data_IF_295938890038
#
_entry.id   IF_295938890038
#
_cell.length_a   1.000
_cell.length_b   1.000
_cell.length_c   1.000
_cell.angle_alpha   90.00
_cell.angle_beta   90.00
_cell.angle_gamma   90.00
#
_symmetry.space_group_name_H-M   'P 1'
#
loop_
_entity.id
_entity.type
_entity.pdbx_description
1 polymer ?
#
# COMPACT_ATOMS: atom_id res chain seq x y z
N UNK A 1 -8.51 14.11 -51.89
CA UNK A 1 -8.58 12.66 -51.07
C UNK A 1 -7.55 11.73 -50.15
N UNK A 2 -6.42 11.97 -50.22
CA UNK A 2 -5.34 11.31 -49.41
C UNK A 2 -4.88 12.34 -48.41
N UNK A 3 -5.16 13.47 -48.35
CA UNK A 3 -4.36 14.34 -47.53
C UNK A 3 -5.54 14.25 -46.26
N UNK A 4 -6.77 13.63 -46.21
CA UNK A 4 -7.58 13.58 -44.84
C UNK A 4 -7.44 12.66 -44.26
N UNK A 5 -6.66 11.73 -44.69
CA UNK A 5 -6.64 10.76 -43.46
C UNK A 5 -5.18 10.88 -42.89
N UNK A 6 -3.92 11.53 -43.25
CA UNK A 6 -3.07 12.04 -41.87
C UNK A 6 -3.47 12.79 -40.83
N UNK A 7 -4.64 14.16 -40.62
CA UNK A 7 -5.07 14.89 -40.00
C UNK A 7 -5.79 13.83 -39.00
N UNK A 8 -5.97 12.80 -39.19
CA UNK A 8 -6.94 12.21 -38.51
C UNK A 8 -6.29 10.77 -37.11
N UNK A 9 -5.03 10.36 -37.42
CA UNK A 9 -4.22 9.52 -37.16
C UNK A 9 -3.54 10.79 -35.68
N UNK A 10 -3.35 12.08 -35.60
CA UNK A 10 -2.25 12.64 -35.22
C UNK A 10 -2.98 13.00 -33.27
N UNK A 11 -4.64 12.61 -33.07
CA UNK A 11 -4.20 13.21 -31.73
C UNK A 11 -5.62 12.07 -31.22
N UNK A 12 -5.14 10.63 -31.39
CA UNK A 12 -5.56 9.56 -30.34
C UNK A 12 -4.32 8.79 -29.55
N UNK A 13 -3.21 9.98 -29.61
CA UNK A 13 -2.42 9.98 -28.13
C UNK A 13 -3.12 10.87 -26.43
N UNK A 14 -4.25 9.77 -26.42
CA UNK A 14 -4.80 9.60 -24.80
C UNK A 14 -3.25 9.53 -24.35
N UNK A 15 -2.82 10.71 -23.31
CA UNK A 15 -1.67 10.99 -22.47
C UNK A 15 -2.37 10.06 -21.55
N UNK A 16 -1.39 8.53 -21.00
CA UNK A 16 -1.96 8.01 -20.19
C UNK A 16 -1.77 9.03 -19.00
N UNK A 17 -2.55 9.15 -18.11
CA UNK A 17 -1.52 10.31 -17.15
C UNK A 17 -1.75 9.54 -16.14
N UNK A 18 -0.18 9.67 -15.76
CA UNK A 18 0.54 9.25 -14.93
C UNK A 18 -0.38 9.61 -13.00
N UNK A 19 -0.16 9.31 -12.17
CA UNK A 19 -0.71 9.42 -10.81
C UNK A 19 0.04 9.92 -9.78
N UNK A 20 -0.08 11.14 -8.97
CA UNK A 20 0.94 11.43 -8.25
C UNK A 20 0.28 11.42 -6.93
N UNK A 21 1.28 10.76 -5.79
CA UNK A 21 1.04 10.88 -4.88
C UNK A 21 2.39 10.94 -3.65
N UNK A 22 1.59 12.04 -2.85
CA UNK A 22 2.97 12.37 -1.45
C UNK A 22 3.06 11.53 -0.67
N UNK A 23 4.23 11.18 -0.56
CA UNK A 23 5.15 10.23 0.31
C UNK A 23 5.77 10.92 1.58
N UNK A 24 5.21 10.98 2.75
CA UNK A 24 5.69 11.24 3.98
C UNK A 24 6.88 9.65 4.41
N UNK A 25 8.12 11.04 4.74
CA UNK A 25 9.40 10.17 5.48
C UNK A 25 9.90 11.26 6.34
N UNK A 26 11.20 10.93 6.98
CA UNK A 26 12.08 11.59 7.74
C UNK A 26 11.63 11.55 8.97
N UNK A 27 10.31 10.81 9.47
CA UNK A 27 9.33 10.47 10.94
C UNK A 27 8.26 11.64 11.14
N UNK A 28 7.22 11.48 11.52
CA UNK A 28 6.17 12.52 11.39
C UNK A 28 5.92 13.32 10.66
N UNK A 29 6.03 12.97 9.04
CA UNK A 29 5.79 13.62 7.84
C UNK A 29 6.67 14.71 7.74
N UNK A 30 7.85 14.71 8.33
CA UNK A 30 9.10 16.08 8.44
C UNK A 30 9.27 16.27 7.20
N UNK A 31 9.01 15.63 6.13
CA UNK A 31 9.82 15.74 4.35
C UNK A 31 8.43 14.80 3.97
N UNK A 32 8.45 15.36 2.68
CA UNK A 32 7.11 15.08 1.67
C UNK A 32 8.26 14.71 0.41
N UNK A 33 7.91 13.96 -0.37
CA UNK A 33 8.28 13.74 -1.92
C UNK A 33 7.25 13.01 -2.56
N UNK A 34 7.22 13.09 -4.18
CA UNK A 34 6.04 12.94 -4.94
C UNK A 34 6.82 11.22 -5.31
N UNK A 35 5.57 10.74 -5.48
CA UNK A 35 6.10 9.71 -6.06
C UNK A 35 5.06 9.23 -7.73
N UNK A 36 5.42 9.42 -8.74
CA UNK A 36 4.60 8.90 -9.92
C UNK A 36 4.07 7.45 -10.35
N UNK A 37 2.88 7.07 -10.70
CA UNK A 37 2.62 5.58 -11.12
C UNK A 37 2.22 5.64 -12.41
N UNK A 38 3.07 5.50 -13.09
CA UNK A 38 2.85 5.07 -14.93
C UNK A 38 1.91 4.46 -14.83
N UNK A 39 1.08 4.72 -16.12
CA UNK A 39 -0.34 3.50 -16.61
C UNK A 39 0.34 1.60 -16.89
N UNK A 40 1.06 1.47 -17.22
CA UNK A 40 1.80 -0.11 -16.65
C UNK A 40 1.98 -0.06 -15.38
N UNK A 41 2.39 0.20 -14.47
CA UNK A 41 2.23 0.08 -12.75
C UNK A 41 0.90 0.25 -12.86
N UNK A 42 0.33 1.41 -12.91
CA UNK A 42 -1.47 1.20 -12.64
C UNK A 42 -2.04 -0.14 -12.67
N UNK A 43 -2.14 -0.42 -14.18
CA UNK A 43 -2.65 -1.82 -14.91
C UNK A 43 -2.38 -2.85 -13.65
N UNK A 44 -1.34 -3.01 -13.65
CA UNK A 44 -0.45 -4.29 -12.85
C UNK A 44 -1.43 -4.13 -12.06
N UNK A 45 -1.36 -3.12 -10.59
CA UNK A 45 -2.42 -2.99 -9.54
C UNK A 45 -3.72 -3.57 -9.69
N UNK A 46 -4.25 -2.92 -10.54
CA UNK A 46 -5.84 -3.07 -11.10
C UNK A 46 -5.94 -4.82 -11.80
N UNK A 47 -5.31 -4.92 -12.46
CA UNK A 47 -5.08 -6.63 -12.56
C UNK A 47 -5.21 -7.66 -11.47
N UNK A 48 -4.39 -7.25 -10.46
CA UNK A 48 -3.85 -7.98 -9.04
C UNK A 48 -5.18 -7.78 -8.49
N UNK A 49 -5.93 -6.68 -8.16
CA UNK A 49 -6.84 -6.08 -7.37
C UNK A 49 -8.27 -6.97 -7.88
N UNK A 50 -8.32 -6.93 -9.50
CA UNK A 50 -9.45 -6.94 -10.07
C UNK A 50 -9.58 -8.60 -10.21
N UNK A 51 -8.75 -9.88 -9.66
CA UNK A 51 -8.76 -10.98 -9.72
C UNK A 51 -9.12 -11.72 -8.28
N UNK A 52 -9.17 -10.15 -7.40
CA UNK A 52 -10.07 -10.80 -5.46
C UNK A 52 -11.32 -11.45 -5.82
N UNK A 53 -11.59 -12.71 -5.37
CA UNK A 53 -12.99 -13.68 -5.53
C UNK A 53 -13.49 -13.18 -4.19
N UNK A 54 -12.63 -12.56 -3.10
CA UNK A 54 -13.19 -12.25 -1.67
C UNK A 54 -12.71 -11.66 -1.07
N UNK A 55 -13.73 -10.61 0.46
CA UNK A 55 -13.21 -9.96 0.99
C UNK A 55 -11.11 -10.44 1.65
N UNK A 56 -11.21 -11.98 1.77
CA UNK A 56 -10.02 -12.01 2.35
C UNK A 56 -8.78 -12.33 1.32
N UNK A 57 -9.25 -12.63 -0.27
CA UNK A 57 -8.32 -12.56 -0.89
C UNK A 57 -8.28 -11.04 -1.55
N UNK A 58 -8.73 -10.25 -1.31
CA UNK A 58 -8.37 -8.73 -1.74
C UNK A 58 -7.60 -8.50 -0.82
N UNK A 59 -8.06 -8.56 0.28
CA UNK A 59 -6.87 -8.46 1.65
C UNK A 59 -5.40 -9.06 1.33
N UNK A 60 -5.11 -9.85 0.95
CA UNK A 60 -3.94 -10.79 0.63
C UNK A 60 -3.52 -9.90 -0.64
N UNK A 61 -4.26 -9.57 -1.76
CA UNK A 61 -3.44 -8.73 -2.72
C UNK A 61 -3.20 -7.64 -2.71
N UNK A 62 -3.84 -6.70 -1.60
CA UNK A 62 -3.89 -5.38 -1.23
C UNK A 62 -2.49 -5.19 -0.69
N UNK A 63 -2.28 -5.79 0.55
CA UNK A 63 -1.06 -6.14 0.83
C UNK A 63 0.32 -6.80 -0.06
N UNK A 64 0.41 -6.87 -1.36
CA UNK A 64 1.13 -7.26 -2.41
C UNK A 64 1.33 -5.67 -3.14
N UNK A 65 -0.16 -5.48 -3.35
CA UNK A 65 -0.22 -4.07 -4.18
C UNK A 65 0.34 -2.56 -3.26
N UNK A 66 0.50 -2.50 -2.08
CA UNK A 66 0.85 -1.93 -1.28
C UNK A 66 2.39 -1.87 -1.31
N UNK A 67 2.94 -3.20 -1.08
CA UNK A 67 4.41 -3.53 -1.56
C UNK A 67 4.59 -2.93 -2.90
N UNK A 68 4.28 -3.40 -3.95
CA UNK A 68 4.66 -2.60 -5.20
C UNK A 68 4.12 -0.95 -5.15
N UNK A 69 3.57 -0.52 -4.61
CA UNK A 69 3.05 0.50 -4.77
C UNK A 69 4.54 1.57 -3.66
N UNK A 70 4.36 1.26 -2.53
CA UNK A 70 6.01 1.66 -2.02
C UNK A 70 7.31 1.63 -2.63
N UNK A 71 7.68 0.31 -2.88
CA UNK A 71 8.57 0.45 -4.17
C UNK A 71 9.23 0.69 -5.08
N UNK A 72 8.05 1.52 -5.72
CA UNK A 72 7.99 1.93 -6.82
C UNK A 72 8.03 3.36 -6.40
N UNK A 73 7.56 3.95 -5.52
CA UNK A 73 7.98 5.04 -4.94
C UNK A 73 9.21 5.55 -3.91
N UNK A 74 9.86 4.05 -3.52
CA UNK A 74 11.20 3.87 -3.08
C UNK A 74 12.16 4.18 -4.40
N UNK A 75 11.93 3.89 -5.92
CA UNK A 75 12.96 4.19 -6.71
C UNK A 75 13.05 5.71 -7.02
N UNK A 76 12.06 6.27 -6.39
CA UNK A 76 11.86 7.87 -7.19
C UNK A 76 11.87 9.01 -5.78
N UNK A 77 12.03 8.26 -4.20
CA UNK A 77 12.08 9.27 -3.72
C UNK A 77 13.37 8.78 -2.39
N UNK A 78 13.38 8.84 -1.50
CA UNK A 78 14.56 8.95 -0.29
C UNK A 78 13.86 7.61 0.16
N UNK A 79 12.80 6.89 0.70
CA UNK A 79 11.77 5.88 0.86
C UNK A 79 12.49 4.36 0.67
N UNK A 80 13.63 4.50 -0.29
CA UNK A 80 14.20 3.44 -0.81
C UNK A 80 14.93 3.00 0.64
N UNK A 81 15.52 3.57 1.14
CA UNK A 81 16.36 3.74 2.58
C UNK A 81 15.58 3.30 3.71
N UNK A 82 14.04 2.72 3.78
CA UNK A 82 13.83 2.86 4.90
C UNK A 82 13.81 0.84 4.82
N UNK A 83 13.62 0.55 6.71
CA UNK A 83 13.78 -0.31 7.53
C UNK A 83 13.02 -0.51 8.21
N UNK A 84 12.27 -1.94 8.12
CA UNK A 84 11.32 -1.98 8.93
C UNK A 84 11.45 -2.42 10.23
N UNK A 85 10.38 -1.46 11.52
CA UNK A 85 10.51 -1.70 12.72
C UNK A 85 11.42 -0.34 12.65
N UNK A 86 11.52 0.81 11.98
CA UNK A 86 12.56 1.30 13.00
C UNK A 86 14.01 1.30 13.60
N UNK A 87 14.45 -0.21 12.88
CA UNK A 87 15.50 -0.78 13.79
C UNK A 87 16.77 -0.11 13.02
N UNK A 88 17.58 0.59 13.72
CA UNK A 88 18.71 1.01 13.84
C UNK A 88 18.90 1.91 12.57
N UNK A 89 17.82 2.85 12.86
CA UNK A 89 17.51 4.25 11.44
C UNK A 89 18.50 5.26 11.83
N UNK A 90 18.76 5.49 12.49
CA UNK A 90 19.23 6.68 12.90
C UNK A 90 20.17 7.13 12.16
N UNK A 91 19.92 9.32 11.70
CA UNK A 91 20.20 9.81 10.53
C UNK A 91 20.40 9.08 9.22
N UNK A 92 19.24 8.26 8.87
CA UNK A 92 18.63 7.20 7.62
C UNK A 92 18.07 8.56 6.61
N UNK A 93 18.71 9.33 5.89
CA UNK A 93 17.64 9.68 4.84
C UNK A 93 16.68 9.32 4.03
N UNK A 94 15.44 8.93 4.76
CA UNK A 94 14.38 8.38 3.99
C UNK A 94 13.67 7.51 5.29
N UNK A 95 14.07 7.48 6.04
CA UNK A 95 13.34 6.41 7.34
C UNK A 95 11.91 6.80 7.23
N UNK A 96 11.48 5.99 7.69
CA UNK A 96 9.70 6.33 8.37
C UNK A 96 9.38 5.78 9.03
N UNK A 97 8.52 6.44 10.02
CA UNK A 97 8.10 6.22 11.34
C UNK A 97 6.24 5.61 10.89
N UNK A 98 5.55 4.98 12.01
CA UNK A 98 4.20 4.91 11.99
C UNK A 98 3.78 5.90 11.73
N UNK A 99 4.04 6.70 11.23
CA UNK A 99 3.16 8.23 11.07
C UNK A 99 3.38 8.23 9.90
N UNK A 100 4.63 8.31 9.46
CA UNK A 100 5.39 8.23 7.94
C UNK A 100 4.43 7.38 6.81
N UNK A 101 4.34 5.97 7.59
CA UNK A 101 3.60 4.71 6.58
C UNK A 101 2.14 4.91 7.02
N UNK A 102 1.73 5.37 8.28
CA UNK A 102 0.15 5.35 8.15
C UNK A 102 -0.17 6.23 7.31
N UNK A 103 0.27 7.25 6.83
CA UNK A 103 -0.20 8.46 6.21
C UNK A 103 -0.27 8.49 5.21
N UNK A 104 1.28 7.39 4.75
CA UNK A 104 1.51 7.47 3.30
C UNK A 104 1.12 6.04 2.37
N UNK A 105 0.53 5.05 3.52
CA UNK A 105 -0.91 3.83 3.11
C UNK A 105 -1.68 4.42 2.96
N UNK A 106 -2.39 5.29 3.83
CA UNK A 106 -3.98 5.89 3.66
C UNK A 106 -4.19 6.31 2.40
N UNK A 107 -3.00 7.26 1.58
CA UNK A 107 -2.82 8.18 0.83
C UNK A 107 -3.21 7.35 -0.60
N UNK A 108 -2.30 5.83 -0.48
CA UNK A 108 -2.31 5.01 -1.42
C UNK A 108 -3.37 4.11 -1.88
N UNK A 109 -3.97 3.79 0.06
CA UNK A 109 -5.73 3.17 -0.57
C UNK A 109 -6.70 4.15 -0.78
N UNK A 110 -6.08 5.30 -0.81
CA UNK A 110 -7.25 6.20 -1.09
C UNK A 110 -7.41 6.74 -2.61
N UNK A 111 -5.93 6.17 -3.00
CA UNK A 111 -6.15 6.21 -4.62
C UNK A 111 -7.04 5.16 -5.37
N UNK A 112 -6.86 3.72 -5.01
CA UNK A 112 -7.34 2.78 -5.51
C UNK A 112 -8.44 2.83 -5.14
N UNK A 113 -9.20 3.42 -4.00
CA UNK A 113 -10.50 3.40 -3.67
C UNK A 113 -10.97 4.55 -3.96
N UNK A 114 -10.79 5.94 -4.84
CA UNK A 114 -10.91 6.56 -5.56
C UNK A 114 -10.97 6.06 -7.33
N UNK A 115 -10.09 4.98 -8.03
CA UNK A 115 -10.34 4.36 -8.72
C UNK A 115 -11.08 2.95 -8.73
N UNK A 116 -11.83 2.95 -8.04
CA UNK A 116 -12.84 1.60 -7.90
C UNK A 116 -12.24 0.28 -7.79
N UNK A 117 -11.21 0.44 -7.34
CA UNK A 117 -10.19 -1.25 -7.02
C UNK A 117 -10.55 -1.95 -6.14
N UNK A 118 -10.95 -1.10 -5.20
CA UNK A 118 -11.19 -1.81 -3.79
C UNK A 118 -13.14 -2.49 -4.14
N UNK A 119 -13.33 -4.00 -4.05
CA UNK A 119 -14.85 -3.97 -4.49
C UNK A 119 -15.21 -4.38 -3.22
N UNK A 120 -14.40 -4.78 -1.88
CA UNK A 120 -14.85 -5.80 -0.86
C UNK A 120 -14.87 -4.76 0.31
N UNK A 121 -14.13 -3.59 -0.03
CA UNK A 121 -13.84 -3.02 1.51
C UNK A 121 -13.75 -1.01 0.74
N UNK A 122 -14.10 -0.15 1.99
CA UNK A 122 -13.46 1.19 2.00
C UNK A 122 -12.42 1.29 2.73
N UNK A 123 -11.68 2.57 2.34
CA UNK A 123 -10.40 2.95 3.70
C UNK A 123 -11.91 4.33 4.75
N UNK A 124 -11.14 3.82 5.42
CA UNK A 124 -10.82 5.01 6.74
C UNK A 124 -9.78 5.62 6.91
N UNK A 125 -9.97 6.39 8.30
CA UNK A 125 -9.07 7.54 8.67
C UNK A 125 -8.21 6.33 9.54
N UNK A 126 -6.36 6.71 9.59
CA UNK A 126 -5.77 6.20 10.38
C UNK A 126 -6.27 5.39 12.18
N UNK A 127 -6.11 4.41 12.18
CA UNK A 127 -6.31 3.79 13.58
C UNK A 127 -4.76 3.88 14.16
N UNK A 128 -5.05 4.53 15.73
CA UNK A 128 -4.06 4.35 16.97
C UNK A 128 -4.24 2.79 17.56
N UNK A 129 -3.19 2.50 18.24
CA UNK A 129 -3.54 1.39 18.93
C UNK A 129 -2.31 2.08 20.31
N UNK A 130 -2.22 2.17 21.46
CA UNK A 130 -1.50 2.32 22.44
C UNK A 130 -1.55 1.27 23.54
N UNK A 131 -0.42 0.63 23.67
CA UNK A 131 0.13 -0.81 24.77
C UNK A 131 0.77 -0.27 25.54
N UNK A 132 0.91 -0.98 26.64
CA UNK A 132 1.60 -0.20 27.73
C UNK A 132 1.75 0.80 28.06
N UNK A 133 0.59 1.83 28.12
CA UNK A 133 0.79 3.35 28.17
C UNK A 133 1.65 4.25 27.37
N UNK A 134 2.64 4.07 26.60
CA UNK A 134 3.79 4.56 26.28
C UNK A 134 4.05 4.34 24.60
N UNK A 135 3.50 3.00 24.21
CA UNK A 135 3.85 2.35 22.76
C UNK A 135 2.51 2.20 21.84
N UNK A 136 2.88 3.53 21.65
CA UNK A 136 2.01 4.11 20.13
C UNK A 136 2.48 3.72 19.04
N UNK A 137 1.63 3.04 18.26
CA UNK A 137 1.18 2.71 16.73
C UNK A 137 0.03 2.85 16.02
N UNK A 138 0.52 4.52 14.74
CA UNK A 138 -0.63 3.83 13.55
C UNK A 138 -0.25 3.28 13.06
N UNK A 139 -1.48 2.96 12.31
CA UNK A 139 -1.81 2.23 10.91
C UNK A 139 -2.66 2.97 10.13
N UNK A 140 -3.10 2.67 8.84
CA UNK A 140 -3.76 2.73 7.92
C UNK A 140 -4.74 1.27 8.06
N UNK A 141 -6.29 1.63 7.67
CA UNK A 141 -7.25 0.53 7.99
C UNK A 141 -8.37 0.75 6.82
N UNK A 142 -8.49 -0.21 6.62
CA UNK A 142 -9.75 -0.44 5.43
C UNK A 142 -11.17 -1.33 6.41
N UNK A 143 -11.91 -1.00 6.13
CA UNK A 143 -13.38 -1.82 6.13
C UNK A 143 -13.89 -2.55 5.52
N UNK A 144 -14.75 -3.80 5.78
CA UNK A 144 -15.31 -4.37 4.55
C UNK A 144 -16.64 -3.72 4.48
N UNK A 145 -17.14 -3.78 3.22
CA UNK A 145 -18.52 -3.24 2.63
C UNK A 145 -19.84 -4.07 3.79
N UNK A 146 -20.93 -3.17 3.76
CA UNK A 146 -22.33 -3.84 4.54
C UNK A 146 -22.93 -5.16 4.01
N UNK A 147 -22.33 -5.04 2.49
CA UNK A 147 -23.08 -5.95 1.82
C UNK A 147 -22.41 -7.38 1.48
N UNK A 148 -21.29 -7.48 2.03
CA UNK A 148 -20.03 -8.19 2.18
C UNK A 148 -20.12 -8.99 4.02
N UNK A 149 -20.19 -7.68 4.51
CA UNK A 149 -19.66 -8.01 5.90
C UNK A 149 -20.50 -9.37 6.68
N UNK A 150 -22.31 -9.20 5.85
CA UNK A 150 -23.14 -9.71 6.53
C UNK A 150 -24.10 -9.18 7.21
N UNK A 151 -24.69 -9.82 8.45
CA UNK A 151 -25.92 -9.33 9.14
C UNK A 151 -25.61 -9.50 10.41
N UNK A 152 -24.50 -10.39 10.86
CA UNK A 152 -23.76 -10.26 11.92
C UNK A 152 -22.33 -9.42 12.01
N UNK A 153 -21.75 -8.66 11.37
CA UNK A 153 -20.98 -7.98 11.25
C UNK A 153 -20.97 -6.33 11.71
N UNK A 154 -22.77 -6.09 12.01
CA UNK A 154 -22.73 -4.84 12.26
C UNK A 154 -21.73 -3.90 13.32
N UNK A 155 -21.11 -2.79 12.99
CA UNK A 155 -20.23 -2.04 13.51
C UNK A 155 -19.28 -2.40 14.78
N UNK A 156 -18.99 -3.72 14.22
CA UNK A 156 -17.94 -4.47 15.15
C UNK A 156 -16.42 -4.47 14.52
N UNK A 157 -15.52 -4.05 15.01
CA UNK A 157 -14.03 -3.71 14.98
C UNK A 157 -13.48 -4.91 14.22
N UNK A 158 -13.90 -6.24 14.18
CA UNK A 158 -13.98 -7.52 13.33
C UNK A 158 -14.12 -7.25 12.00
N UNK A 159 -14.83 -6.12 11.14
CA UNK A 159 -14.81 -5.69 9.94
C UNK A 159 -13.67 -5.23 9.81
N UNK A 160 -13.24 -4.51 10.55
CA UNK A 160 -12.25 -3.88 9.96
C UNK A 160 -10.87 -4.82 10.23
N UNK A 161 -9.77 -4.02 9.45
CA UNK A 161 -8.32 -4.40 9.07
C UNK A 161 -7.61 -3.29 8.70
N UNK A 162 -6.00 -3.66 9.90
CA UNK A 162 -5.14 -2.90 9.55
C UNK A 162 -4.57 -3.24 7.94
N UNK A 163 -3.81 -2.29 7.83
CA UNK A 163 -2.82 -2.17 6.46
C UNK A 163 -1.67 -1.60 6.57
N UNK A 164 -0.89 -2.74 7.30
CA UNK A 164 0.43 -1.93 8.28
C UNK A 164 1.68 -2.11 7.24
N UNK A 165 2.28 -0.98 6.78
CA UNK A 165 3.68 -1.00 6.02
C UNK A 165 4.76 -0.85 7.02
N UNK A 166 4.78 -0.75 8.49
CA UNK A 166 5.71 -0.65 9.21
C UNK A 166 6.72 -1.58 9.86
N UNK A 167 6.05 -3.33 9.20
CA UNK A 167 6.60 -3.87 9.87
C UNK A 167 7.90 -4.50 8.67
N UNK A 168 8.02 -4.07 7.53
CA UNK A 168 8.94 -4.67 6.65
C UNK A 168 9.87 -3.53 6.03
N UNK A 169 11.00 -3.89 5.26
CA UNK A 169 11.78 -2.99 4.76
C UNK A 169 10.44 -2.85 3.46
N UNK A 170 11.18 -1.32 2.77
CA UNK A 170 10.32 -0.78 1.89
C UNK A 170 10.40 -1.93 0.40
N UNK A 171 9.28 -1.91 -0.18
CA UNK A 171 8.89 -2.60 -0.86
C UNK A 171 8.12 -4.14 -1.15
N UNK A 172 8.60 -4.63 0.52
CA UNK A 172 7.73 -5.94 1.10
C UNK A 172 6.09 -5.64 0.96
N UNK A 173 5.26 -6.48 0.94
CA UNK A 173 4.18 -6.70 1.37
C UNK A 173 3.36 -6.22 2.47
N UNK A 174 2.81 -5.50 2.63
CA UNK A 174 2.03 -4.69 4.00
C UNK A 174 1.38 -5.85 5.07
N UNK A 175 1.47 -5.56 6.06
CA UNK A 175 0.68 -6.95 6.55
C UNK A 175 -0.44 -6.23 6.81
N UNK A 176 -1.38 -7.40 7.10
CA UNK A 176 -3.14 -6.85 6.88
C UNK A 176 -3.56 -8.24 7.75
N UNK A 177 -4.43 -7.44 8.62
CA UNK A 177 -4.77 -8.18 9.57
C UNK A 177 -6.48 -7.90 10.72
N UNK A 178 -6.62 -8.79 11.09
CA UNK A 178 -8.01 -8.29 12.05
C UNK A 178 -7.76 -7.03 12.48
N UNK A 179 -8.29 -6.02 12.88
CA UNK A 179 -8.37 -4.84 13.76
C UNK A 179 -8.30 -5.58 15.11
N UNK A 180 -8.93 -6.34 15.63
CA UNK A 180 -8.89 -6.90 16.75
C UNK A 180 -7.42 -7.27 17.79
N UNK A 181 -7.13 -7.93 16.50
CA UNK A 181 -5.68 -8.82 16.25
C UNK A 181 -4.51 -8.24 16.60
N UNK A 182 -4.50 -6.60 15.67
CA UNK A 182 -3.12 -5.91 16.02
C UNK A 182 -3.37 -4.93 17.09
N UNK A 183 -4.34 -4.71 17.38
CA UNK A 183 -4.84 -3.79 18.92
C UNK A 183 -4.13 -5.06 20.07
N UNK A 184 -4.04 -6.11 19.62
CA UNK A 184 -3.79 -7.40 20.52
C UNK A 184 -2.48 -7.52 20.32
N UNK A 185 -1.67 -6.54 19.91
CA UNK A 185 -0.07 -6.76 19.73
C UNK A 185 0.64 -7.21 18.76
N UNK A 186 -0.66 -8.05 17.62
CA UNK A 186 0.29 -8.82 16.25
C UNK A 186 0.74 -8.59 15.45
N UNK A 187 1.67 -8.08 14.47
CA UNK A 187 2.42 -7.73 13.94
C UNK A 187 3.86 -7.65 14.02
N UNK A 188 3.71 -7.27 15.77
CA UNK A 188 5.28 -6.92 16.30
C UNK A 188 6.16 -7.95 16.20
N UNK A 189 5.82 -8.99 15.48
CA UNK A 189 7.17 -10.26 15.53
C UNK A 189 6.84 -11.02 14.58
N UNK A 190 8.06 -10.64 13.74
CA UNK A 190 8.86 -11.59 12.53
C UNK A 190 7.85 -12.86 12.14
N UNK A 191 6.70 -13.11 12.55
CA UNK A 191 5.94 -14.25 12.74
C UNK A 191 5.42 -14.22 10.82
N UNK A 192 6.28 -15.20 10.50
CA UNK A 192 6.70 -15.87 9.54
C UNK A 192 5.18 -16.21 8.70
N UNK A 193 4.56 -15.87 8.29
CA UNK A 193 3.29 -16.37 7.64
C UNK A 193 3.58 -15.21 6.33
N UNK A 194 4.43 -15.60 5.21
CA UNK A 194 3.59 -15.40 3.99
C UNK A 194 4.30 -16.26 3.12
N UNK A 195 3.49 -17.28 2.43
CA UNK A 195 3.68 -17.96 1.14
C UNK A 195 4.72 -16.71 0.36
N UNK A 196 5.40 -17.13 -0.30
CA UNK A 196 6.27 -16.29 -1.20
C UNK A 196 5.12 -16.23 -2.08
N UNK A 197 4.79 -15.32 -2.67
CA UNK A 197 4.74 -15.00 -3.73
C UNK A 197 5.71 -13.60 -4.64
N UNK A 198 6.19 -15.02 -4.91
CA UNK A 198 7.65 -14.43 -6.08
C UNK A 198 7.92 -13.22 -6.81
N UNK A 199 7.72 -12.09 -6.44
CA UNK A 199 8.53 -10.60 -7.51
C UNK A 199 8.46 -11.26 -8.63
N UNK A 200 8.19 -10.37 -9.49
CA UNK A 200 8.77 -10.32 -10.85
C UNK A 200 9.65 -10.23 -11.01
N UNK A 201 11.20 -11.52 -11.19
CA UNK A 201 12.50 -11.48 -11.53
C UNK A 201 12.69 -10.67 -12.22
N UNK A 202 13.59 -10.13 -12.52
CA UNK A 202 14.86 -9.46 -13.34
C UNK A 202 16.13 -10.60 -13.02
N UNK A 203 16.16 -11.34 -14.00
CA UNK A 203 17.27 -11.96 -13.62
C UNK A 203 18.66 -11.52 -13.47
N UNK A 204 19.66 -11.05 -12.62
CA UNK A 204 20.97 -10.56 -12.47
C UNK A 204 21.41 -11.84 -12.14
N UNK A 205 22.21 -12.34 -12.97
CA UNK A 205 23.48 -13.41 -12.69
C UNK A 205 24.60 -13.03 -11.96
N UNK A 206 24.78 -12.65 -11.10
CA UNK A 206 26.20 -12.73 -10.32
C UNK A 206 27.24 -13.27 -10.60
N UNK A 207 27.62 -13.45 -10.89
CA UNK A 207 28.69 -14.63 -11.75
C UNK A 207 30.41 -14.30 -10.37
N UNK A 208 30.69 -15.32 -9.45
CA UNK A 208 31.64 -15.42 -8.65
C UNK A 208 32.70 -15.99 -9.32
#
# INVERSE_FOLDING_TARGET
MRWLLFLVLACLAVAARAETVRICYNYGCLAEAEAEFDEPQLARVRALLGSAASAEDERERLAVAIGWLLGWAGRQTPIAADRGGNYADDGVRGRMDCIDHSTTTTRLLRLLEARGWLRFHRVLDPVLRVRFLFDAHYSAQIEELPEVAGDDATADAAARHVVDSWFRDNGQPAVVLPLPRWLAGEGDVGGESTRVVSGPGEGVTVER
#
